data_IF_209436910692
#
_entry.id   IF_209436910692
#
_cell.length_a   1.000
_cell.length_b   1.000
_cell.length_c   1.000
_cell.angle_alpha   90.00
_cell.angle_beta   90.00
_cell.angle_gamma   90.00
#
_symmetry.space_group_name_H-M   'P 1'
#
loop_
_entity.id
_entity.type
_entity.pdbx_description
1 polymer ?
#
# COMPACT_ATOMS: atom_id res chain seq x y z
N UNK A 1 12.70 -20.74 5.68
CA UNK A 1 12.77 -19.10 5.61
C UNK A 1 13.81 -18.66 5.41
N UNK A 2 14.68 -18.30 4.56
CA UNK A 2 16.18 -18.14 5.02
C UNK A 2 16.34 -16.96 4.10
N UNK A 3 17.22 -15.80 4.80
CA UNK A 3 17.81 -14.79 3.98
C UNK A 3 19.10 -14.62 3.52
N UNK A 4 19.34 -14.32 2.86
CA UNK A 4 20.89 -14.47 2.22
C UNK A 4 21.29 -13.32 1.16
N UNK A 5 23.14 -13.45 0.87
CA UNK A 5 23.24 -12.19 0.21
C UNK A 5 22.60 -10.75 0.33
N UNK A 6 22.86 -10.62 1.79
CA UNK A 6 22.72 -9.15 2.00
C UNK A 6 23.53 -8.39 1.56
N UNK A 7 23.20 -7.22 0.88
CA UNK A 7 24.18 -6.10 0.31
C UNK A 7 23.60 -4.75 1.11
N UNK A 8 24.32 -4.16 1.34
CA UNK A 8 23.87 -2.50 2.10
C UNK A 8 24.70 -1.54 1.16
N UNK A 9 23.67 -0.59 0.47
CA UNK A 9 24.85 0.00 -0.45
C UNK A 9 24.37 1.65 0.27
N UNK A 10 25.25 2.24 0.53
CA UNK A 10 24.90 3.71 0.73
C UNK A 10 24.90 4.82 -0.14
N UNK A 11 24.10 5.58 -0.11
CA UNK A 11 23.58 6.91 -0.66
C UNK A 11 24.87 8.49 -0.28
N UNK A 12 25.18 8.60 -1.73
CA UNK A 12 26.14 9.20 -2.10
C UNK A 12 25.72 10.87 -0.85
N UNK A 13 26.57 11.49 -1.10
CA UNK A 13 26.30 13.11 0.02
C UNK A 13 25.87 13.09 1.01
N UNK A 14 25.56 12.29 1.89
CA UNK A 14 25.18 12.09 3.55
C UNK A 14 25.86 13.03 4.08
N UNK A 15 26.96 13.31 4.52
CA UNK A 15 28.03 14.01 5.17
C UNK A 15 27.41 15.47 4.36
N UNK A 16 26.65 16.38 3.69
CA UNK A 16 25.84 17.46 3.53
C UNK A 16 24.73 17.59 4.66
N UNK A 17 24.25 16.58 5.39
CA UNK A 17 22.87 17.02 5.78
C UNK A 17 23.00 16.43 7.06
N UNK A 18 23.79 14.80 6.75
CA UNK A 18 24.42 14.30 8.64
C UNK A 18 25.44 14.35 8.93
N UNK A 19 25.87 14.22 10.21
CA UNK A 19 27.19 13.73 11.16
C UNK A 19 28.06 12.82 10.46
N UNK A 20 26.97 11.96 10.24
CA UNK A 20 26.81 10.61 10.46
C UNK A 20 25.74 9.36 10.09
N UNK A 21 26.31 8.11 9.52
CA UNK A 21 25.09 7.22 9.26
C UNK A 21 25.43 5.92 8.98
N UNK A 22 24.99 5.09 9.95
CA UNK A 22 25.79 3.71 10.03
C UNK A 22 24.96 2.62 10.04
N UNK A 23 24.87 1.26 9.45
CA UNK A 23 23.84 0.10 9.64
C UNK A 23 24.87 -0.71 10.14
N UNK A 24 24.94 -1.45 11.61
CA UNK A 24 26.14 -2.04 11.85
C UNK A 24 25.25 -3.34 12.11
N UNK A 25 24.02 -3.55 11.49
CA UNK A 25 23.33 -5.07 11.56
C UNK A 25 21.65 -4.57 10.34
N UNK A 26 22.13 -5.45 9.06
CA UNK A 26 22.59 -6.48 9.14
C UNK A 26 23.94 -6.12 8.41
N UNK A 27 25.17 -7.20 8.71
CA UNK A 27 26.51 -7.15 7.78
C UNK A 27 26.28 -7.75 6.61
N UNK A 28 27.17 -6.76 5.83
CA UNK A 28 27.06 -7.80 4.21
C UNK A 28 27.62 -8.88 4.37
N UNK A 29 26.65 -9.51 3.15
CA UNK A 29 27.47 -11.15 3.00
C UNK A 29 26.84 -12.36 4.29
N UNK A 30 26.01 -11.75 5.55
CA UNK A 30 25.08 -12.87 6.16
C UNK A 30 24.10 -13.38 5.63
N UNK A 31 23.99 -14.87 6.05
CA UNK A 31 22.86 -15.31 6.04
C UNK A 31 21.83 -15.26 7.48
N UNK A 32 21.07 -15.26 7.19
CA UNK A 32 19.88 -15.59 8.16
C UNK A 32 18.80 -16.73 7.76
N UNK A 33 18.99 -17.63 8.57
CA UNK A 33 18.06 -18.61 8.56
C UNK A 33 16.76 -18.32 9.59
N UNK A 34 15.92 -17.34 8.72
CA UNK A 34 14.77 -16.78 9.53
C UNK A 34 13.69 -15.92 9.00
N UNK A 35 12.71 -15.62 8.79
CA UNK A 35 11.75 -15.04 8.03
C UNK A 35 12.35 -13.51 8.25
N UNK A 36 13.04 -13.09 9.65
CA UNK A 36 13.61 -11.68 10.05
C UNK A 36 14.66 -11.29 9.92
N UNK A 37 14.77 -10.11 9.81
CA UNK A 37 16.32 -9.64 10.24
C UNK A 37 16.44 -8.48 11.44
N UNK A 38 17.55 -8.72 11.55
CA UNK A 38 18.07 -7.51 12.98
C UNK A 38 18.35 -6.17 11.95
N UNK A 39 18.51 -5.13 12.46
CA UNK A 39 18.57 -3.74 12.06
C UNK A 39 19.27 -3.31 13.78
N UNK A 40 20.56 -3.17 13.64
CA UNK A 40 21.29 -1.76 14.51
C UNK A 40 22.06 -0.97 13.59
N UNK A 41 22.00 0.22 14.40
CA UNK A 41 22.72 1.29 13.88
C UNK A 41 22.81 2.84 14.27
N UNK A 42 22.93 3.69 13.75
CA UNK A 42 23.09 5.23 14.24
C UNK A 42 22.90 5.94 13.56
N UNK A 43 22.49 7.26 13.40
CA UNK A 43 21.94 8.24 12.73
C UNK A 43 21.87 9.86 13.30
N UNK A 44 23.19 10.85 12.72
CA UNK A 44 22.84 11.80 13.78
C UNK A 44 22.60 12.86 12.64
N UNK A 45 21.89 13.57 12.45
CA UNK A 45 21.70 14.92 11.79
C UNK A 45 22.87 16.01 11.84
N UNK A 46 23.03 16.88 11.10
CA UNK A 46 24.01 18.35 11.54
C UNK A 46 23.09 19.18 12.31
N UNK A 47 21.62 19.49 11.69
CA UNK A 47 20.92 20.38 11.93
C UNK A 47 19.64 19.65 12.92
N UNK A 48 19.08 19.64 13.94
CA UNK A 48 18.14 19.66 14.84
C UNK A 48 18.51 17.76 15.08
N UNK A 49 17.31 16.94 15.21
CA UNK A 49 17.12 15.27 14.99
C UNK A 49 17.03 14.71 14.06
N UNK A 50 17.58 13.81 14.00
CA UNK A 50 16.67 12.39 13.21
C UNK A 50 15.77 11.63 14.01
N UNK A 51 14.99 11.98 14.14
CA UNK A 51 13.78 11.56 14.90
C UNK A 51 13.16 9.95 14.62
N UNK A 52 13.46 9.63 13.34
CA UNK A 52 13.03 7.83 13.02
C UNK A 52 13.34 7.66 12.21
N UNK A 53 13.80 6.78 11.59
CA UNK A 53 14.13 5.64 10.32
C UNK A 53 12.78 5.03 9.61
N UNK A 54 12.59 5.24 7.97
CA UNK A 54 11.16 4.87 7.51
C UNK A 54 12.22 3.79 6.50
N UNK A 55 11.54 2.54 6.26
CA UNK A 55 11.94 1.63 5.60
C UNK A 55 10.73 1.66 4.22
N UNK A 56 11.28 2.14 3.01
CA UNK A 56 10.33 1.66 2.28
C UNK A 56 10.85 0.72 1.05
N UNK A 57 9.58 -0.06 0.42
CA UNK A 57 9.47 -0.87 -0.03
C UNK A 57 8.25 -0.41 -1.44
N UNK A 58 8.75 -0.76 -2.69
CA UNK A 58 7.46 -0.63 -3.66
C UNK A 58 6.96 0.49 -3.72
N UNK A 59 7.12 1.35 -3.34
CA UNK A 59 6.68 3.15 -3.24
C UNK A 59 6.01 3.27 -1.97
N UNK A 60 5.98 1.88 -1.12
CA UNK A 60 5.41 2.55 0.17
C UNK A 60 6.37 2.39 1.81
N UNK A 61 5.69 2.71 3.02
CA UNK A 61 6.15 2.55 4.22
C UNK A 61 5.85 0.87 4.42
N UNK A 62 6.95 0.39 4.99
CA UNK A 62 7.40 -1.06 5.34
C UNK A 62 7.59 -1.19 6.69
N UNK A 63 8.43 -0.43 7.25
CA UNK A 63 8.44 -0.17 8.39
C UNK A 63 9.13 1.25 9.20
N UNK A 64 8.48 1.70 9.45
CA UNK A 64 9.28 2.69 10.88
C UNK A 64 9.77 3.03 12.27
N UNK A 65 10.91 3.26 12.77
CA UNK A 65 11.83 3.22 14.02
C UNK A 65 11.99 3.91 14.48
N UNK A 66 12.19 4.30 15.45
CA UNK A 66 12.06 5.44 16.25
C UNK A 66 14.17 5.73 16.48
N UNK A 67 14.37 6.95 16.17
CA UNK A 67 15.99 6.46 16.47
C UNK A 67 16.23 8.38 17.99
N UNK A 68 16.27 7.05 18.93
CA UNK A 68 16.39 7.06 19.98
C UNK A 68 17.56 6.61 21.48
N UNK A 69 17.68 5.11 20.98
CA UNK A 69 18.47 4.83 21.82
C UNK A 69 19.72 4.92 22.03
N UNK A 70 20.31 4.96 22.73
CA UNK A 70 22.19 5.10 23.26
C UNK A 70 22.69 4.10 22.53
N UNK A 71 24.07 4.95 21.40
CA UNK A 71 25.12 4.46 20.55
C UNK A 71 26.09 4.56 21.56
N UNK A 72 27.05 3.76 21.63
CA UNK A 72 28.60 4.37 21.96
C UNK A 72 29.69 4.45 21.15
N UNK A 73 29.07 3.91 20.10
CA UNK A 73 30.14 4.12 18.52
C UNK A 73 29.69 5.45 18.62
N UNK A 74 29.08 5.86 18.23
CA UNK A 74 28.35 7.44 17.54
C UNK A 74 28.65 8.29 18.81
N UNK A 75 28.51 7.91 20.24
CA UNK A 75 29.03 9.07 21.10
C UNK A 75 30.41 9.01 21.42
N UNK A 76 31.59 8.45 20.81
CA UNK A 76 32.63 8.04 20.92
C UNK A 76 33.44 8.65 19.86
N UNK A 77 32.41 8.78 18.30
CA UNK A 77 33.07 9.06 17.10
C UNK A 77 32.44 10.96 17.14
N UNK A 78 31.70 10.97 17.99
CA UNK A 78 31.07 12.53 18.20
C UNK A 78 31.00 13.12 19.33
N UNK A 79 31.97 13.10 20.21
CA UNK A 79 31.98 13.46 21.34
C UNK A 79 31.57 15.12 21.64
N UNK A 80 31.81 15.68 20.53
CA UNK A 80 31.47 17.22 20.63
C UNK A 80 29.91 17.48 19.84
N UNK A 81 29.25 16.98 19.32
CA UNK A 81 28.12 16.60 18.75
C UNK A 81 26.77 16.50 19.75
N UNK A 82 25.99 17.65 19.90
CA UNK A 82 24.50 17.32 21.01
C UNK A 82 24.13 15.91 20.17
N UNK A 83 23.46 15.02 20.80
CA UNK A 83 22.68 14.35 20.76
C UNK A 83 23.27 12.80 20.49
N UNK A 84 24.52 12.92 19.86
CA UNK A 84 25.66 11.86 19.41
C UNK A 84 25.21 10.06 20.57
N UNK A 85 25.02 10.54 21.70
CA UNK A 85 25.01 9.45 22.28
C UNK A 85 23.20 9.21 22.59
N UNK A 86 22.24 9.87 21.72
CA UNK A 86 21.22 9.19 21.79
C UNK A 86 20.73 9.02 20.71
N UNK A 87 21.60 8.59 19.67
CA UNK A 87 20.85 8.54 18.27
C UNK A 87 21.38 7.56 17.53
N UNK A 88 21.10 6.15 18.94
CA UNK A 88 20.60 4.98 17.83
C UNK A 88 19.57 4.82 17.82
N UNK A 89 19.34 3.20 16.86
CA UNK A 89 18.16 2.59 16.89
C UNK A 89 18.66 0.93 16.70
N UNK A 90 17.71 0.39 17.16
CA UNK A 90 17.94 -0.93 16.71
C UNK A 90 16.25 -1.88 17.09
N UNK A 91 16.00 -2.83 16.13
CA UNK A 91 14.62 -3.61 15.78
C UNK A 91 15.04 -4.82 15.18
N UNK A 92 13.91 -5.59 15.42
CA UNK A 92 13.81 -6.77 13.78
C UNK A 92 12.81 -6.52 13.69
N UNK A 93 12.61 -7.13 12.05
CA UNK A 93 11.29 -6.78 11.14
C UNK A 93 11.23 -8.42 10.03
N UNK A 94 9.89 -8.62 10.06
CA UNK A 94 10.06 -9.88 9.11
C UNK A 94 9.79 -9.17 7.67
N UNK A 95 10.28 -10.12 7.03
CA UNK A 95 10.25 -9.63 5.22
C UNK A 95 9.05 -10.65 5.05
N UNK A 96 8.09 -11.12 5.08
CA UNK A 96 6.36 -10.81 4.73
C UNK A 96 6.52 -9.66 3.66
N UNK A 97 6.09 -9.95 2.57
CA UNK A 97 5.38 -8.66 1.88
C UNK A 97 6.72 -8.70 0.98
N UNK A 98 7.88 -8.92 1.04
CA UNK A 98 9.10 -8.79 0.27
C UNK A 98 8.92 -9.49 -1.24
N UNK A 99 9.78 -9.30 -2.20
CA UNK A 99 9.86 -10.04 -3.63
C UNK A 99 10.91 -10.92 -3.44
N UNK A 100 11.10 -12.43 -3.09
CA UNK A 100 12.07 -13.18 -3.07
C UNK A 100 13.75 -12.44 -3.35
N UNK A 101 13.99 -11.57 -4.62
CA UNK A 101 14.53 -10.81 -4.47
C UNK A 101 14.16 -9.13 -3.94
N UNK A 102 14.90 -9.00 -3.16
CA UNK A 102 14.06 -7.60 -2.71
C UNK A 102 14.77 -6.06 -2.47
N UNK A 103 14.54 -5.08 -2.54
CA UNK A 103 15.39 -3.95 -2.21
C UNK A 103 14.82 -3.03 -1.43
N UNK A 104 14.92 -2.51 -0.10
CA UNK A 104 14.44 -1.30 1.20
C UNK A 104 15.20 -0.29 0.45
N UNK A 105 14.36 0.65 0.58
CA UNK A 105 15.16 1.72 0.69
C UNK A 105 15.08 2.52 2.19
N UNK A 106 16.38 3.39 2.83
CA UNK A 106 16.05 3.35 4.23
C UNK A 106 16.26 5.10 3.98
N UNK A 107 15.38 5.99 4.71
CA UNK A 107 15.57 7.44 4.77
C UNK A 107 15.46 7.19 6.37
N UNK A 108 16.37 8.67 6.33
CA UNK A 108 16.16 9.60 7.30
C UNK A 108 15.39 10.34 7.83
N UNK A 109 14.18 10.61 8.55
CA UNK A 109 13.33 11.79 8.47
C UNK A 109 13.66 12.64 10.08
N UNK A 110 13.88 13.48 9.78
CA UNK A 110 14.33 14.64 10.46
C UNK A 110 13.62 15.61 11.05
N UNK A 111 13.73 16.14 12.21
CA UNK A 111 12.87 16.94 13.21
C UNK A 111 11.59 17.71 12.27
N UNK A 112 12.19 18.22 11.26
CA UNK A 112 11.26 18.99 9.98
C UNK A 112 10.62 17.90 9.61
N UNK A 113 10.62 17.19 9.50
CA UNK A 113 9.70 16.44 8.80
C UNK A 113 10.74 15.65 6.78
N UNK A 114 11.83 16.69 7.02
CA UNK A 114 12.56 16.14 5.61
C UNK A 114 13.27 14.95 5.81
N UNK A 115 12.92 14.22 5.00
CA UNK A 115 13.51 12.59 4.13
C UNK A 115 14.78 12.86 3.51
N UNK A 116 15.37 12.15 4.36
CA UNK A 116 17.06 11.81 3.55
C UNK A 116 17.25 10.21 3.39
N UNK A 117 17.47 10.05 1.54
CA UNK A 117 17.72 8.70 1.62
C UNK A 117 19.02 8.48 2.23
N UNK A 118 19.22 7.58 2.80
CA UNK A 118 20.47 7.22 3.49
C UNK A 118 20.94 5.88 3.36
N UNK A 119 19.99 4.59 2.83
CA UNK A 119 21.16 3.33 2.48
C UNK A 119 20.02 2.47 1.26
N UNK A 120 20.58 1.52 0.82
CA UNK A 120 19.62 0.48 -0.13
C UNK A 120 19.97 -0.36 0.77
N UNK A 121 18.88 -1.60 1.35
CA UNK A 121 19.30 -2.68 1.88
C UNK A 121 18.68 -3.71 0.61
N UNK A 122 19.52 -4.52 -0.01
CA UNK A 122 19.35 -5.90 -0.96
C UNK A 122 19.45 -6.88 -0.31
N UNK A 123 18.79 -8.12 -0.45
CA UNK A 123 19.31 -9.61 -0.37
C UNK A 123 17.86 -10.34 -1.15
N UNK A 124 17.93 -11.48 -0.59
CA UNK A 124 17.22 -12.60 -0.92
C UNK A 124 16.76 -13.48 -0.14
N UNK A 125 15.92 -13.78 -0.55
CA UNK A 125 15.17 -14.95 0.58
C UNK A 125 13.85 -15.70 -0.23
N UNK A 126 13.88 -16.92 0.70
CA UNK A 126 13.01 -18.03 -0.36
C UNK A 126 11.18 -17.80 0.28
N UNK A 127 10.42 -17.69 -0.89
CA UNK A 127 9.00 -17.39 -0.69
C UNK A 127 8.37 -18.34 0.61
N UNK A 128 6.91 -17.63 1.09
CA UNK A 128 6.46 -18.45 2.09
C UNK A 128 5.46 -19.50 0.90
N UNK A 129 5.61 -20.91 1.61
CA UNK A 129 4.82 -21.77 1.12
C UNK A 129 3.89 -22.62 2.05
N UNK A 130 2.50 -21.76 2.20
CA UNK A 130 2.04 -21.95 3.28
C UNK A 130 1.12 -23.16 2.80
N UNK A 131 0.55 -24.41 3.93
CA UNK A 131 0.19 -25.62 3.58
C UNK A 131 -1.27 -26.13 2.56
N UNK A 132 -2.16 -25.04 2.85
CA UNK A 132 -2.90 -24.21 1.94
C UNK A 132 -3.00 -23.59 0.90
N UNK A 133 -3.48 -24.49 -0.65
CA UNK A 133 -3.56 -23.87 -1.44
C UNK A 133 -4.87 -22.91 -1.84
N UNK A 134 -4.66 -21.75 -2.27
CA UNK A 134 -5.84 -21.37 -2.59
C UNK A 134 -6.52 -21.03 -3.76
N UNK A 135 -8.14 -21.01 -3.06
CA UNK A 135 -9.14 -21.26 -4.50
C UNK A 135 -9.21 -20.37 -5.20
N UNK A 136 -9.58 -19.05 -4.47
CA UNK A 136 -9.49 -17.65 -5.57
C UNK A 136 -8.20 -16.61 -5.73
N UNK A 137 -8.21 -15.89 -6.38
CA UNK A 137 -7.54 -14.84 -6.38
C UNK A 137 -7.37 -13.50 -5.91
N UNK A 138 -6.47 -12.77 -5.30
CA UNK A 138 -6.76 -11.33 -5.01
C UNK A 138 -7.05 -10.17 -6.45
N UNK A 139 -8.31 -9.75 -6.79
CA UNK A 139 -7.94 -8.66 -7.41
C UNK A 139 -8.44 -7.18 -6.35
N UNK A 140 -7.17 -6.33 -6.97
CA UNK A 140 -6.79 -5.06 -5.98
C UNK A 140 -6.69 -4.04 -6.91
N UNK A 141 -7.98 -3.45 -6.70
CA UNK A 141 -8.46 -1.78 -7.06
C UNK A 141 -7.66 -1.07 -6.06
N UNK A 142 -6.15 -0.62 -6.32
CA UNK A 142 -5.65 0.64 -5.54
C UNK A 142 -5.76 2.00 -6.30
N UNK A 143 -6.07 2.75 -5.66
CA UNK A 143 -6.06 3.85 -5.87
C UNK A 143 -6.58 5.14 -5.00
N UNK A 144 -6.88 6.19 -5.26
CA UNK A 144 -7.49 7.41 -4.19
C UNK A 144 -8.97 7.70 -4.01
N UNK A 145 -9.27 8.19 -3.28
CA UNK A 145 -10.78 8.44 -3.06
C UNK A 145 -10.82 9.48 -4.29
N UNK A 146 -12.75 9.61 -4.73
CA UNK A 146 -13.01 10.33 -5.85
C UNK A 146 -12.30 9.48 -6.98
N UNK A 147 -11.65 8.77 -7.23
CA UNK A 147 -10.88 8.31 -8.88
C UNK A 147 -12.21 7.32 -9.56
N UNK A 148 -13.15 7.32 -9.08
CA UNK A 148 -14.54 6.27 -10.03
C UNK A 148 -14.06 4.88 -9.40
N UNK A 149 -13.55 4.90 -7.78
CA UNK A 149 -13.32 3.44 -7.10
C UNK A 149 -15.39 2.86 -7.59
N UNK A 150 -16.03 3.18 -6.98
CA UNK A 150 -17.23 2.69 -6.82
C UNK A 150 -17.40 2.20 -8.20
N UNK A 151 -17.59 2.99 -9.33
CA UNK A 151 -17.84 2.33 -10.67
C UNK A 151 -17.52 1.47 -10.93
N UNK A 152 -15.64 1.61 -10.73
CA UNK A 152 -15.15 0.07 -11.55
C UNK A 152 -15.00 -0.74 -10.75
N UNK A 153 -15.78 -0.84 -9.64
CA UNK A 153 -16.49 -2.40 -8.74
C UNK A 153 -17.64 -2.65 -9.00
N UNK A 154 -18.67 -1.38 -9.14
CA UNK A 154 -20.16 -1.67 -9.44
C UNK A 154 -19.59 -2.56 -11.12
N UNK A 155 -19.14 -2.59 -12.40
CA UNK A 155 -18.74 -2.73 -13.40
C UNK A 155 -18.01 -3.55 -13.25
N UNK A 156 -16.94 -4.14 -12.16
CA UNK A 156 -16.32 -5.56 -12.09
C UNK A 156 -17.24 -6.94 -11.74
N UNK A 157 -18.16 -6.29 -11.01
CA UNK A 157 -19.32 -6.92 -9.73
C UNK A 157 -20.16 -7.77 -10.80
N UNK A 158 -20.41 -7.64 -12.41
CA UNK A 158 -21.24 -7.67 -13.20
C UNK A 158 -20.48 -8.89 -13.88
N UNK A 159 -19.05 -9.06 -13.84
CA UNK A 159 -18.21 -10.42 -14.60
C UNK A 159 -18.30 -11.17 -13.89
N UNK A 160 -18.70 -12.26 -14.68
CA UNK A 160 -19.05 -14.11 -13.91
C UNK A 160 -17.97 -13.95 -12.61
N UNK A 161 -17.00 -14.12 -13.59
CA UNK A 161 -15.58 -14.69 -12.97
C UNK A 161 -15.00 -14.20 -11.49
N UNK A 162 -15.80 -12.54 -11.27
CA UNK A 162 -15.50 -11.82 -10.30
C UNK A 162 -16.62 -11.56 -9.08
N UNK A 163 -16.21 -12.10 -7.79
CA UNK A 163 -17.11 -11.73 -6.86
C UNK A 163 -16.53 -10.71 -5.60
N UNK A 164 -17.23 -9.75 -5.32
CA UNK A 164 -17.15 -8.95 -4.25
C UNK A 164 -18.16 -8.45 -3.43
N UNK A 165 -17.86 -8.13 -1.96
CA UNK A 165 -19.34 -7.98 -1.53
C UNK A 165 -19.82 -6.96 -2.01
N UNK A 166 -21.12 -7.16 -2.53
CA UNK A 166 -21.96 -5.82 -3.71
C UNK A 166 -22.64 -4.80 -2.52
N UNK A 167 -22.33 -4.64 -1.18
CA UNK A 167 -22.66 -3.98 -0.47
C UNK A 167 -21.73 -2.44 -0.95
N UNK A 168 -22.68 -1.56 -1.59
CA UNK A 168 -22.62 -0.15 -1.58
C UNK A 168 -21.85 0.51 0.10
N UNK A 169 -20.44 1.22 0.34
CA UNK A 169 -19.84 1.49 -1.09
C UNK A 169 -18.46 0.60 -1.52
N UNK A 170 -18.61 -0.53 -1.31
CA UNK A 170 -17.43 -1.70 -2.17
C UNK A 170 -16.33 -1.28 -0.96
N UNK A 171 -16.81 -0.90 0.48
CA UNK A 171 -15.48 -0.56 1.26
C UNK A 171 -15.38 -1.95 1.91
N UNK A 172 -15.84 -2.88 2.23
CA UNK A 172 -15.34 -4.24 3.01
C UNK A 172 -14.30 -4.98 2.13
N UNK A 173 -13.43 -5.04 3.05
CA UNK A 173 -11.89 -5.66 2.72
C UNK A 173 -11.32 -6.34 3.52
N UNK A 174 -12.12 -8.17 3.70
CA UNK A 174 -11.63 -8.52 4.70
C UNK A 174 -10.54 -9.67 4.40
N UNK A 175 -10.18 -9.81 3.04
CA UNK A 175 -8.77 -10.02 2.91
C UNK A 175 -7.53 -9.45 3.08
N UNK A 176 -7.77 -7.62 2.76
CA UNK A 176 -7.18 -6.68 3.08
C UNK A 176 -6.53 -7.10 5.17
N UNK A 177 -7.92 -7.85 5.77
CA UNK A 177 -7.34 -7.33 7.06
C UNK A 177 -6.70 -8.90 7.68
N UNK A 178 -7.24 -9.81 6.79
CA UNK A 178 -6.52 -11.15 7.07
C UNK A 178 -4.97 -10.91 6.41
N UNK A 179 -4.64 -10.38 5.59
CA UNK A 179 -2.99 -10.08 5.37
C UNK A 179 -2.63 -8.86 6.03
N UNK A 180 -2.91 -7.98 6.67
CA UNK A 180 -2.78 -7.32 7.84
C UNK A 180 -2.40 -7.74 9.06
N UNK A 181 -3.24 -8.82 9.76
CA UNK A 181 -3.36 -9.72 10.56
C UNK A 181 -2.21 -10.19 10.59
N UNK A 182 -2.30 -11.36 9.62
CA UNK A 182 -0.60 -12.10 8.80
C UNK A 182 0.52 -11.00 9.21
N UNK A 183 0.14 -9.66 8.73
CA UNK A 183 1.73 -9.28 8.82
C UNK A 183 2.12 -8.76 10.29
N UNK A 184 1.51 -8.33 10.75
CA UNK A 184 1.60 -8.17 12.75
C UNK A 184 1.86 -9.47 13.36
N UNK A 185 1.39 -10.17 13.02
CA UNK A 185 1.60 -11.72 13.89
C UNK A 185 2.88 -12.30 13.03
N UNK A 186 3.23 -12.29 12.13
CA UNK A 186 4.71 -12.90 11.90
C UNK A 186 5.63 -11.48 11.67
N UNK A 187 5.92 -10.35 12.35
CA UNK A 187 6.56 -10.03 13.12
C UNK A 187 7.70 -9.69 14.06
N UNK A 188 8.50 -10.27 14.21
CA UNK A 188 9.13 -10.00 15.64
C UNK A 188 8.87 -9.45 16.33
N UNK A 189 8.42 -9.52 17.75
CA UNK A 189 8.00 -8.62 18.38
C UNK A 189 9.27 -7.70 19.45
N UNK A 190 8.69 -6.05 19.40
CA UNK A 190 10.09 -5.72 20.16
C UNK A 190 9.23 -4.35 20.43
N UNK A 191 10.15 -3.51 21.79
CA UNK A 191 9.34 -2.77 22.27
C UNK A 191 8.38 -3.18 23.68
N UNK A 192 7.46 -2.35 23.98
CA UNK A 192 6.50 -2.41 25.16
C UNK A 192 5.44 -3.74 24.95
N UNK A 193 5.30 -4.67 25.43
CA UNK A 193 4.34 -5.52 25.49
C UNK A 193 3.01 -4.83 26.10
N UNK A 194 1.78 -5.49 24.86
CA UNK A 194 0.57 -4.70 25.18
C UNK A 194 -0.70 -5.83 25.26
N UNK A 195 -0.04 -7.16 24.95
CA UNK A 195 -0.48 -8.06 25.03
C UNK A 195 -2.10 -8.38 26.17
N UNK A 196 -1.82 -8.41 26.99
CA UNK A 196 -2.39 -7.90 27.75
C UNK A 196 -3.01 -7.10 28.64
N UNK A 197 -2.42 -5.96 28.42
CA UNK A 197 -3.19 -4.80 29.00
C UNK A 197 -3.96 -3.70 28.23
N UNK A 198 -4.39 -4.08 26.55
CA UNK A 198 -4.82 -2.88 25.74
C UNK A 198 -5.84 -3.85 25.19
N UNK A 199 -6.92 -4.37 25.31
CA UNK A 199 -7.90 -5.23 24.79
C UNK A 199 -8.18 -4.67 23.38
N UNK A 200 -7.95 -3.53 22.52
CA UNK A 200 -8.51 -2.98 21.59
C UNK A 200 -7.39 -3.08 20.52
N UNK A 201 -6.05 -3.77 20.87
CA UNK A 201 -4.46 -3.77 20.10
C UNK A 201 -4.25 -5.14 19.81
N UNK A 202 -3.84 -5.67 18.62
CA UNK A 202 -3.46 -7.01 18.48
C UNK A 202 -2.07 -6.26 18.40
N UNK A 203 -0.84 -6.19 19.58
CA UNK A 203 0.03 -6.42 18.69
C UNK A 203 0.94 -7.74 18.29
N UNK A 204 1.95 -8.00 18.10
CA UNK A 204 3.10 -8.85 17.53
C UNK A 204 3.47 -10.08 18.29
N UNK A 205 3.46 -11.36 18.24
CA UNK A 205 3.29 -12.13 19.19
C UNK A 205 4.24 -12.16 20.00
N UNK A 206 4.52 -11.82 21.82
CA UNK A 206 5.30 -11.28 22.67
C UNK A 206 6.21 -12.47 22.90
N UNK A 207 6.08 -13.69 22.24
CA UNK A 207 6.87 -15.10 21.95
C UNK A 207 7.83 -14.89 21.00
N UNK A 208 7.45 -14.68 20.00
CA UNK A 208 8.26 -13.96 19.13
C UNK A 208 9.53 -13.20 18.98
N UNK A 209 10.25 -13.03 20.00
CA UNK A 209 10.76 -11.98 20.56
C UNK A 209 12.50 -12.75 20.64
N UNK A 210 13.05 -11.82 20.28
CA UNK A 210 15.00 -11.32 19.94
C UNK A 210 15.42 -13.09 21.45
N UNK A 211 14.68 -12.90 22.29
CA UNK A 211 15.38 -13.61 23.35
C UNK A 211 14.62 -14.88 23.17
N UNK A 212 13.42 -15.41 22.57
CA UNK A 212 12.95 -16.72 22.21
C UNK A 212 13.87 -16.70 20.85
N UNK A 213 13.75 -15.84 20.39
CA UNK A 213 14.48 -16.58 18.68
C UNK A 213 15.82 -16.90 18.76
N UNK A 214 16.52 -16.40 19.86
CA UNK A 214 18.18 -16.99 20.19
C UNK A 214 18.33 -18.44 20.71
N UNK A 215 16.90 -19.25 20.68
CA UNK A 215 17.32 -20.97 21.06
C UNK A 215 16.47 -21.37 20.23
N UNK A 216 17.72 -22.05 19.36
CA UNK A 216 17.82 -22.35 18.44
C UNK A 216 16.47 -23.14 17.37
N UNK A 217 15.37 -24.09 18.10
CA UNK A 217 14.36 -25.02 17.90
C UNK A 217 13.28 -24.07 17.61
N UNK A 218 12.89 -22.98 18.45
CA UNK A 218 12.40 -22.58 19.16
C UNK A 218 12.46 -20.57 17.61
N UNK A 219 13.88 -20.34 17.08
CA UNK A 219 13.45 -19.15 16.04
C UNK A 219 13.55 -19.92 15.04
N UNK A 220 13.86 -20.87 14.39
CA UNK A 220 13.57 -22.07 13.41
C UNK A 220 11.81 -21.73 13.59
N UNK A 221 11.21 -22.57 14.80
CA UNK A 221 9.60 -22.86 14.32
C UNK A 221 8.66 -21.07 14.38
N UNK A 222 9.07 -20.41 15.33
CA UNK A 222 9.22 -18.55 14.65
C UNK A 222 8.89 -18.43 13.56
N UNK A 223 10.18 -18.49 13.17
CA UNK A 223 10.73 -18.03 11.90
C UNK A 223 10.16 -18.80 10.35
N UNK A 224 9.97 -19.84 10.95
CA UNK A 224 9.38 -20.98 9.77
C UNK A 224 7.90 -21.48 10.26
N UNK A 225 7.55 -22.26 10.77
CA UNK A 225 6.48 -23.01 11.02
C UNK A 225 5.69 -22.38 11.23
N UNK A 226 5.67 -21.32 12.19
CA UNK A 226 4.27 -20.45 12.84
C UNK A 226 3.81 -19.50 11.86
N UNK A 227 4.66 -18.86 10.98
CA UNK A 227 4.50 -17.69 9.60
C UNK A 227 3.47 -18.67 8.99
N UNK A 228 3.55 -20.06 8.47
CA UNK A 228 3.57 -20.60 7.34
C UNK A 228 2.05 -21.36 7.92
N UNK A 229 1.83 -21.72 9.46
CA UNK A 229 0.35 -22.11 9.02
C UNK A 229 -0.59 -20.89 9.88
N UNK A 230 0.07 -19.41 10.15
CA UNK A 230 -0.63 -18.62 10.30
C UNK A 230 -1.41 -17.99 8.91
N UNK A 231 -0.26 -18.37 7.61
CA UNK A 231 -0.58 -17.61 6.82
C UNK A 231 -1.35 -18.90 5.97
N UNK A 232 -1.10 -20.11 6.06
CA UNK A 232 -2.51 -20.87 5.82
C UNK A 232 -3.93 -20.51 6.24
N UNK A 233 -4.12 -20.50 7.47
CA UNK A 233 -5.39 -20.03 8.39
C UNK A 233 -6.13 -19.20 7.75
N UNK A 234 -5.16 -17.93 7.42
CA UNK A 234 -5.54 -16.41 6.86
C UNK A 234 -6.20 -17.15 5.19
N UNK A 235 -5.38 -18.05 4.55
CA UNK A 235 -5.97 -17.89 3.70
C UNK A 235 -7.35 -18.84 3.51
N UNK A 236 -7.43 -19.63 4.23
CA UNK A 236 -8.48 -20.54 4.25
C UNK A 236 -9.88 -19.43 4.46
N UNK A 237 -9.69 -18.86 5.56
CA UNK A 237 -10.80 -17.87 6.18
C UNK A 237 -10.83 -16.91 4.81
N UNK A 238 -9.79 -15.95 4.17
CA UNK A 238 -10.66 -15.51 3.15
C UNK A 238 -10.82 -16.30 1.99
N UNK A 239 -10.99 -17.61 1.63
CA UNK A 239 -11.20 -18.44 0.63
C UNK A 239 -12.88 -18.98 1.15
N UNK A 240 -12.97 -19.24 2.28
CA UNK A 240 -14.15 -19.60 2.75
C UNK A 240 -15.39 -18.26 2.99
N UNK A 241 -14.80 -16.99 3.51
CA UNK A 241 -15.79 -15.93 3.15
C UNK A 241 -16.23 -15.19 1.97
N UNK A 242 -15.21 -15.53 0.78
CA UNK A 242 -15.35 -14.94 -0.70
C UNK A 242 -16.39 -16.16 -0.78
N UNK A 243 -16.34 -17.56 -0.51
CA UNK A 243 -17.49 -18.73 -0.79
C UNK A 243 -18.70 -17.91 -0.68
N UNK A 244 -18.79 -17.57 0.76
CA UNK A 244 -20.33 -17.44 1.32
C UNK A 244 -20.64 -15.84 0.50
N UNK A 245 -20.28 -14.79 0.26
CA UNK A 245 -20.35 -13.98 -0.53
C UNK A 245 -20.53 -13.79 -2.07
N UNK A 246 -19.78 -15.29 -2.69
CA UNK A 246 -20.08 -15.77 -3.91
C UNK A 246 -21.39 -16.27 -4.26
N UNK A 247 -21.88 -17.00 -3.08
CA UNK A 247 -23.18 -18.06 -2.94
C UNK A 247 -24.44 -16.85 -2.70
N UNK A 248 -24.34 -15.80 -1.96
CA UNK A 248 -25.13 -14.68 -1.73
C UNK A 248 -25.42 -13.52 -3.37
N UNK A 249 -24.13 -13.53 -3.66
CA UNK A 249 -24.30 -12.70 -5.34
C UNK A 249 -24.89 -13.30 -6.33
N UNK A 250 -25.29 -14.94 -6.29
CA UNK A 250 -25.66 -15.90 -6.97
C UNK A 250 -24.75 -16.50 -7.59
N UNK A 251 -23.16 -16.38 -7.66
CA UNK A 251 -22.08 -16.91 -8.13
C UNK A 251 -21.27 -17.91 -7.77
N UNK A 252 -22.37 -18.96 -8.03
CA UNK A 252 -22.15 -20.85 -7.56
C UNK A 252 -21.01 -21.27 -8.03
N UNK A 253 -20.81 -20.97 -9.48
CA UNK A 253 -19.32 -21.59 -10.28
C UNK A 253 -18.47 -20.30 -11.04
N UNK A 254 -17.40 -20.96 -11.30
CA UNK A 254 -16.82 -19.82 -12.62
C UNK A 254 -15.96 -18.76 -11.99
N UNK A 255 -16.36 -18.66 -10.96
CA UNK A 255 -15.65 -17.19 -10.04
C UNK A 255 -14.09 -17.98 -9.72
N UNK A 256 -13.33 -17.01 -10.44
CA UNK A 256 -11.60 -17.12 -10.31
C UNK A 256 -10.89 -15.86 -9.45
N UNK A 257 -11.83 -14.70 -9.12
CA UNK A 257 -11.24 -13.55 -8.25
C UNK A 257 -12.02 -13.21 -7.60
N UNK A 258 -11.90 -12.55 -5.94
CA UNK A 258 -12.67 -11.83 -5.16
C UNK A 258 -11.41 -10.06 -5.55
N UNK A 259 -12.27 -9.06 -5.61
CA UNK A 259 -12.35 -8.32 -5.72
C UNK A 259 -11.91 -6.98 -4.10
N UNK A 260 -11.15 -6.06 -4.23
CA UNK A 260 -11.10 -5.02 -3.11
C UNK A 260 -10.62 -4.00 -3.80
N UNK A 261 -11.36 -2.57 -2.88
CA UNK A 261 -10.56 -1.61 -3.25
C UNK A 261 -9.20 -1.17 -2.34
N UNK A 262 -8.49 -0.79 -2.57
CA UNK A 262 -7.47 -0.37 -1.42
C UNK A 262 -6.93 1.26 -1.60
N UNK A 263 -6.33 1.56 -0.68
CA UNK A 263 -5.18 2.92 -1.01
C UNK A 263 -3.74 2.14 -1.13
N UNK A 264 -3.10 3.22 -1.37
CA UNK A 264 -1.68 2.50 -2.03
C UNK A 264 -1.16 1.91 -0.31
N UNK A 265 -0.81 0.90 -0.19
CA UNK A 265 -0.41 0.32 0.80
C UNK A 265 0.60 -0.86 1.05
N UNK A 266 1.21 -1.57 1.75
CA UNK A 266 1.95 -2.85 1.65
C UNK A 266 1.13 -4.00 1.62
N UNK A 267 -0.24 -4.23 1.76
CA UNK A 267 -0.87 -5.52 1.47
C UNK A 267 -0.70 -6.29 0.56
N UNK A 268 -0.91 -5.22 -1.22
CA UNK A 268 -0.65 -5.93 -2.43
C UNK A 268 0.55 -6.63 -2.21
N UNK A 269 1.48 -5.84 -1.73
CA UNK A 269 3.05 -7.28 -1.78
C UNK A 269 2.68 -8.93 -0.47
N UNK A 270 2.10 -8.75 0.20
CA UNK A 270 1.47 -9.85 0.82
C UNK A 270 0.50 -11.02 0.09
N UNK A 271 -0.46 -10.29 -0.85
CA UNK A 271 -1.33 -10.99 -2.14
C UNK A 271 -0.11 -11.33 -2.62
N UNK A 272 0.74 -11.04 -2.58
CA UNK A 272 1.70 -10.97 -4.27
C UNK A 272 2.48 -12.48 -4.12
N UNK A 273 2.67 -12.23 -2.71
CA UNK A 273 3.78 -13.17 -1.55
C UNK A 273 3.04 -15.18 -1.82
N UNK A 274 1.32 -14.32 -1.49
CA UNK A 274 0.34 -15.51 -0.85
C UNK A 274 -0.21 -16.26 -2.30
N UNK A 275 -0.42 -15.63 -3.48
CA UNK A 275 -1.59 -15.80 -4.23
C UNK A 275 -0.39 -15.46 -6.03
N UNK A 276 -0.43 -16.58 -6.34
CA UNK A 276 0.62 -16.99 -7.48
C UNK A 276 0.09 -15.81 -8.44
N UNK A 277 -1.43 -15.28 -8.43
CA UNK A 277 -2.01 -15.21 -9.86
C UNK A 277 -2.78 -13.65 -9.32
N UNK A 278 -1.79 -13.33 -7.78
CA UNK A 278 -2.97 -11.82 -7.45
C UNK A 278 -2.50 -10.60 -8.70
N UNK A 279 -3.55 -10.07 -9.23
CA UNK A 279 -3.46 -9.32 -9.52
C UNK A 279 -4.25 -7.86 -9.21
N UNK A 280 -3.43 -6.10 -9.26
CA UNK A 280 -3.59 -5.24 -9.28
C UNK A 280 -3.74 -4.63 -10.10
N UNK A 281 -4.76 -3.66 -10.04
CA UNK A 281 -5.27 -2.24 -10.94
C UNK A 281 -5.07 -0.81 -10.34
N UNK A 282 -4.25 -0.47 -10.86
CA UNK A 282 -4.00 0.98 -10.33
C UNK A 282 -4.88 1.94 -11.07
N UNK A 283 -5.87 2.00 -10.48
CA UNK A 283 -7.13 3.28 -10.91
C UNK A 283 -6.95 4.87 -10.94
N UNK A 284 -6.34 5.08 -12.05
CA UNK A 284 -6.22 7.01 -12.15
C UNK A 284 -7.13 7.54 -12.45
N UNK A 285 -7.45 8.76 -12.16
CA UNK A 285 -8.24 10.00 -12.45
C UNK A 285 -7.93 11.39 -12.61
N UNK A 286 -8.09 11.95 -14.04
CA UNK A 286 -7.16 13.70 -13.74
C UNK A 286 -7.47 14.29 -12.30
N UNK A 287 -6.70 14.40 -11.68
CA UNK A 287 -6.19 14.96 -10.33
C UNK A 287 -7.25 16.34 -10.46
N UNK A 288 -7.21 17.34 -11.16
CA UNK A 288 -8.26 18.32 -11.10
C UNK A 288 -9.97 17.78 -10.86
N UNK A 289 -10.11 17.03 -11.95
CA UNK A 289 -11.42 16.04 -11.39
C UNK A 289 -11.58 16.16 -10.35
N UNK A 290 -10.83 15.05 -9.57
CA UNK A 290 -10.87 14.32 -8.29
C UNK A 290 -10.93 15.40 -7.62
N UNK A 291 -10.16 16.30 -7.36
CA UNK A 291 -10.23 17.42 -6.07
C UNK A 291 -11.77 18.29 -6.63
N UNK A 292 -12.19 18.37 -7.91
CA UNK A 292 -13.42 18.71 -8.05
C UNK A 292 -14.22 18.48 -7.33
N UNK A 293 -14.42 16.66 -7.32
CA UNK A 293 -15.21 16.04 -7.03
C UNK A 293 -15.46 15.71 -5.36
N UNK A 294 -14.48 16.17 -4.66
CA UNK A 294 -14.47 16.27 -3.31
C UNK A 294 -14.60 17.58 -2.89
N UNK A 295 -14.24 18.60 -3.15
CA UNK A 295 -15.15 20.11 -3.20
C UNK A 295 -16.44 19.17 -3.31
N UNK A 296 -16.49 19.48 -4.08
CA UNK A 296 -18.41 18.87 -4.72
C UNK A 296 -19.15 18.29 -3.50
N UNK A 297 -18.60 17.26 -3.67
CA UNK A 297 -19.27 15.88 -2.30
C UNK A 297 -18.72 16.49 -0.79
N UNK A 298 -18.40 16.96 -0.34
CA UNK A 298 -18.16 18.15 1.06
C UNK A 298 -19.25 19.21 1.51
N UNK A 299 -19.42 19.87 0.17
CA UNK A 299 -20.38 20.61 -0.32
C UNK A 299 -22.13 20.09 -0.13
N UNK A 300 -21.98 19.25 -0.78
CA UNK A 300 -22.92 18.04 -0.51
C UNK A 300 -23.48 17.69 0.29
N UNK A 301 -22.46 17.17 1.23
CA UNK A 301 -22.73 16.50 2.28
C UNK A 301 -22.83 17.36 3.86
N UNK A 302 -22.64 18.09 3.51
CA UNK A 302 -22.38 19.68 4.67
C UNK A 302 -21.58 18.75 5.97
N UNK A 303 -20.22 18.26 5.35
CA UNK A 303 -19.23 18.17 6.39
C UNK A 303 -17.93 17.76 5.81
N UNK A 304 -16.82 18.10 6.56
CA UNK A 304 -15.33 17.63 5.53
C UNK A 304 -14.58 15.89 6.00
N UNK A 305 -14.37 16.00 4.43
CA UNK A 305 -13.67 14.22 4.47
C UNK A 305 -12.55 14.59 3.76
N UNK A 306 -11.87 13.33 3.45
CA UNK A 306 -10.81 13.13 2.33
C UNK A 306 -9.77 14.13 3.36
N UNK A 307 -9.61 14.82 4.70
CA UNK A 307 -8.84 15.59 5.02
C UNK A 307 -8.66 16.50 4.86
N UNK A 308 -10.20 17.28 3.99
CA UNK A 308 -10.30 18.77 4.15
C UNK A 308 -10.24 19.41 5.81
N UNK A 309 -10.93 18.83 6.71
CA UNK A 309 -11.22 18.84 8.07
C UNK A 309 -9.95 19.45 9.06
N UNK A 310 -8.13 18.77 8.09
CA UNK A 310 -7.34 19.46 8.50
C UNK A 310 -6.71 20.98 8.22
N UNK A 311 -7.27 21.27 7.27
CA UNK A 311 -6.89 22.81 6.66
C UNK A 311 -8.07 23.85 6.39
N UNK A 312 -7.53 24.85 6.48
CA UNK A 312 -8.94 26.08 6.04
C UNK A 312 -9.40 26.18 5.06
N UNK A 313 -8.22 26.29 3.78
CA UNK A 313 -8.94 26.62 2.45
C UNK A 313 -8.88 25.62 1.85
N UNK A 314 -9.30 25.81 0.55
CA UNK A 314 -9.59 24.87 -0.90
C UNK A 314 -8.35 24.63 -1.15
N UNK A 315 -7.14 26.15 -1.01
CA UNK A 315 -5.48 25.80 -1.59
C UNK A 315 -4.98 25.19 -0.96
N UNK A 316 -4.80 25.08 0.67
CA UNK A 316 -4.18 24.33 0.99
C UNK A 316 -4.43 22.91 0.58
N UNK A 317 -5.89 22.84 1.17
CA UNK A 317 -6.94 21.16 0.38
C UNK A 317 -6.07 20.65 -1.07
N UNK A 318 -5.69 21.84 -1.78
CA UNK A 318 -5.23 21.06 -3.32
C UNK A 318 -3.82 20.65 -2.61
N UNK A 319 -2.84 21.50 -1.75
CA UNK A 319 -1.63 21.81 -2.14
C UNK A 319 -1.22 19.76 -0.94
N UNK A 320 -1.92 19.69 -0.10
CA UNK A 320 -2.16 18.56 0.82
C UNK A 320 -1.99 17.63 -0.16
N UNK A 321 -2.95 17.65 -1.44
CA UNK A 321 -3.58 16.10 -2.00
C UNK A 321 -2.18 16.37 -3.10
N UNK A 322 -1.19 17.08 -3.44
CA UNK A 322 0.11 16.39 -4.01
C UNK A 322 0.53 15.59 -3.38
N UNK A 323 0.56 15.29 -2.31
CA UNK A 323 1.42 14.11 -1.51
C UNK A 323 0.47 12.64 -1.91
N UNK A 324 -0.81 12.65 -1.89
CA UNK A 324 -1.60 11.40 -1.81
C UNK A 324 -1.12 11.19 -3.36
N UNK A 325 -1.35 11.93 -4.39
CA UNK A 325 -1.42 11.90 -5.75
C UNK A 325 0.53 11.47 -6.12
N UNK A 326 1.12 11.59 -5.44
CA UNK A 326 2.71 11.70 -5.73
C UNK A 326 2.84 10.01 -5.08
N UNK A 327 1.98 9.85 -4.00
CA UNK A 327 2.40 8.47 -3.59
C UNK A 327 1.72 7.69 -4.33
N UNK A 328 0.37 7.68 -5.07
CA UNK A 328 0.22 6.95 -6.35
C UNK A 328 0.21 6.52 -7.62
N UNK A 329 1.41 7.61 -7.98
CA UNK A 329 1.97 7.68 -9.10
C UNK A 329 3.49 6.75 -9.11
N UNK A 330 4.32 7.38 -7.36
CA UNK A 330 5.20 6.67 -7.22
C UNK A 330 4.99 5.05 -6.88
N UNK A 331 3.87 4.26 -6.62
CA UNK A 331 3.27 3.05 -6.45
C UNK A 331 3.27 2.42 -7.89
N UNK A 332 2.72 3.32 -8.91
CA UNK A 332 2.14 3.00 -10.21
C UNK A 332 3.61 2.28 -10.79
N UNK A 333 4.61 3.60 -10.42
CA UNK A 333 6.14 3.03 -11.33
C UNK A 333 6.57 2.30 -10.70
N UNK A 334 6.78 2.01 -9.49
CA UNK A 334 7.55 0.90 -8.72
C UNK A 334 6.96 -1.05 -8.83
N UNK A 335 5.23 -0.68 -9.47
CA UNK A 335 4.82 -2.00 -9.32
C UNK A 335 4.58 -1.88 -11.04
N UNK A 336 4.84 -1.65 -11.65
CA UNK A 336 4.51 -1.55 -13.52
C UNK A 336 4.37 -2.76 -14.09
N UNK A 337 5.41 -3.38 -13.60
CA UNK A 337 5.68 -5.03 -14.54
C UNK A 337 4.84 -6.02 -13.56
N UNK A 338 3.79 -5.23 -12.40
CA UNK A 338 2.92 -6.43 -12.22
C UNK A 338 1.25 -5.85 -11.52
N UNK A 339 1.40 -4.59 -12.15
CA UNK A 339 -0.33 -4.01 -12.64
C UNK A 339 -0.64 -2.91 -13.91
N UNK A 340 -1.68 -3.68 -14.06
CA UNK A 340 -2.13 -2.70 -14.76
C UNK A 340 -2.70 -1.01 -14.40
N UNK A 341 -1.99 -0.20 -15.34
CA UNK A 341 -2.90 0.91 -14.92
C UNK A 341 -3.91 0.94 -16.24
N UNK A 342 -4.94 2.17 -15.52
CA UNK A 342 -6.34 2.59 -15.95
C UNK A 342 -6.85 3.89 -15.63
N UNK A 343 -6.99 4.49 -16.89
CA UNK A 343 -7.96 5.63 -16.66
C UNK A 343 -9.23 5.88 -16.75
N UNK A 344 -9.50 5.97 -15.40
CA UNK A 344 -11.34 6.32 -15.07
C UNK A 344 -11.51 6.90 -16.25
N UNK A 345 -11.06 8.19 -16.79
CA UNK A 345 -11.80 8.80 -18.29
C UNK A 345 -12.25 7.28 -19.69
N UNK A 346 -10.70 6.64 -19.61
CA UNK A 346 -10.91 5.54 -20.72
C UNK A 346 -12.02 4.33 -20.00
N UNK A 347 -12.29 4.38 -18.71
CA UNK A 347 -13.50 3.81 -18.49
C UNK A 347 -15.14 3.64 -18.40
N UNK A 348 -14.83 5.28 -18.49
CA UNK A 348 -16.53 6.07 -19.09
C UNK A 348 -16.72 6.02 -20.46
N UNK A 349 -15.16 6.75 -21.05
CA UNK A 349 -15.58 7.19 -22.98
C UNK A 349 -15.55 6.13 -23.34
N UNK A 350 -14.77 4.82 -23.51
CA UNK A 350 -14.04 3.70 -24.08
C UNK A 350 -14.73 2.46 -23.39
N UNK A 351 -15.66 2.45 -22.74
CA UNK A 351 -15.88 1.30 -22.08
C UNK A 351 -15.58 -0.32 -21.97
N UNK A 352 -15.91 -0.13 -23.58
CA UNK A 352 -15.30 -1.97 -24.18
C UNK A 352 -14.37 -2.22 -24.59
N UNK A 353 -13.26 -0.96 -24.94
CA UNK A 353 -11.82 -1.14 -25.54
C UNK A 353 -11.27 -1.72 -24.28
N UNK A 354 -11.70 -0.60 -22.81
CA UNK A 354 -11.16 -0.82 -21.70
C UNK A 354 -11.38 -2.04 -20.84
N UNK A 355 -12.45 -2.54 -20.77
CA UNK A 355 -12.43 -3.73 -19.99
C UNK A 355 -12.28 -5.07 -20.53
N UNK A 356 -12.08 -4.94 -22.44
CA UNK A 356 -11.59 -6.27 -23.10
C UNK A 356 -10.32 -6.14 -22.53
N UNK A 357 -9.25 -5.01 -22.11
CA UNK A 357 -8.02 -4.71 -21.92
C UNK A 357 -8.05 -5.28 -20.26
N UNK A 358 -8.76 -4.79 -19.68
CA UNK A 358 -8.75 -5.32 -18.14
C UNK A 358 -8.99 -6.93 -17.81
N UNK A 359 -10.34 -7.71 -18.79
CA UNK A 359 -10.41 -8.86 -18.60
C UNK A 359 -8.96 -9.78 -19.52
N UNK A 360 -8.45 -9.77 -20.37
CA UNK A 360 -7.49 -9.89 -20.76
C UNK A 360 -6.02 -10.02 -19.93
N UNK A 361 -5.85 -8.98 -18.92
CA UNK A 361 -4.65 -8.85 -17.91
C UNK A 361 -5.11 -9.66 -16.80
N UNK A 362 -6.38 -10.22 -16.30
CA UNK A 362 -6.91 -10.80 -15.72
C UNK A 362 -7.28 -11.93 -16.06
N UNK A 363 -7.26 -12.19 -17.23
CA UNK A 363 -7.02 -13.97 -17.76
C UNK A 363 -8.15 -14.65 -17.89
N UNK A 364 -9.38 -13.61 -18.05
CA UNK A 364 -10.62 -13.76 -17.78
C UNK A 364 -11.35 -13.83 -19.13
N UNK A 365 -12.57 -14.28 -19.60
CA UNK A 365 -13.50 -14.36 -20.50
C UNK A 365 -14.06 -12.58 -21.00
N UNK A 366 -12.79 -12.21 -21.86
CA UNK A 366 -13.06 -10.63 -22.40
C UNK A 366 -13.53 -11.26 -24.00
N UNK A 367 -14.28 -11.72 -24.56
CA UNK A 367 -15.22 -11.91 -26.01
C UNK A 367 -16.01 -11.00 -25.79
N UNK A 368 -16.73 -10.42 -27.30
CA UNK A 368 -17.34 -9.15 -27.15
C UNK A 368 -19.13 -9.41 -26.01
N UNK A 369 -19.48 -10.74 -26.42
CA UNK A 369 -20.44 -10.65 -26.10
C UNK A 369 -20.76 -10.74 -24.24
N UNK A 370 -19.55 -11.18 -23.52
CA UNK A 370 -19.57 -10.92 -22.32
C UNK A 370 -19.10 -9.81 -21.78
N UNK A 371 -18.05 -8.70 -22.74
CA UNK A 371 -18.22 -7.37 -22.49
C UNK A 371 -19.20 -6.78 -22.34
N UNK A 372 -20.01 -6.80 -23.71
CA UNK A 372 -21.16 -5.89 -23.64
C UNK A 372 -22.21 -6.34 -22.92
N UNK A 373 -22.23 -7.83 -22.14
CA UNK A 373 -23.25 -8.07 -20.81
C UNK A 373 -23.29 -7.46 -19.79
N UNK A 374 -21.63 -7.04 -19.50
CA UNK A 374 -21.03 -6.71 -18.14
C UNK A 374 -21.19 -4.85 -18.26
N UNK A 375 -20.99 -4.34 -19.94
CA UNK A 375 -21.78 -2.96 -19.75
C UNK A 375 -22.99 -2.76 -19.40
N UNK A 376 -23.93 -3.42 -19.81
CA UNK A 376 -25.71 -3.06 -20.17
C UNK A 376 -25.94 -3.45 -18.69
N UNK A 377 -25.51 -4.57 -18.04
CA UNK A 377 -25.73 -4.84 -16.15
C UNK A 377 -25.55 -3.90 -15.66
N UNK A 378 -24.24 -3.32 -16.12
CA UNK A 378 -23.50 -1.95 -14.93
C UNK A 378 -24.59 -0.98 -14.98
N UNK A 379 -25.28 -0.80 -16.62
CA UNK A 379 -26.28 0.34 -17.08
C UNK A 379 -27.24 0.27 -16.39
N UNK A 380 -27.95 -0.58 -16.01
CA UNK A 380 -28.88 -1.33 -15.53
C UNK A 380 -29.03 -1.04 -14.13
N UNK A 381 -28.20 -0.94 -13.00
CA UNK A 381 -27.79 -0.91 -11.79
C UNK A 381 -28.07 0.62 -11.39
N UNK A 382 -27.07 1.13 -12.67
CA UNK A 382 -27.07 2.89 -12.45
C UNK A 382 -28.23 3.51 -12.42
N UNK A 383 -29.06 3.07 -13.11
CA UNK A 383 -30.63 3.79 -12.73
C UNK A 383 -31.20 3.86 -11.23
N UNK A 384 -30.61 3.45 -10.71
CA UNK A 384 -31.32 2.96 -9.39
C UNK A 384 -30.72 3.86 -8.52
N UNK A 385 -29.19 4.29 -8.35
CA UNK A 385 -28.19 4.94 -7.51
C UNK A 385 -27.86 6.26 -7.19
N UNK A 386 -28.88 7.47 -7.15
CA UNK A 386 -29.29 8.69 -7.17
C UNK A 386 -28.77 9.28 -6.06
N UNK A 387 -28.12 8.40 -4.79
CA UNK A 387 -27.12 9.00 -3.73
C UNK A 387 -26.15 9.97 -4.04
N UNK A 388 -25.08 8.97 -4.46
CA UNK A 388 -23.84 9.54 -4.48
C UNK A 388 -23.17 9.81 -5.75
N UNK A 389 -24.10 10.18 -6.91
CA UNK A 389 -23.81 10.61 -7.77
C UNK A 389 -23.35 12.48 -7.65
N UNK A 390 -22.31 12.91 -7.99
CA UNK A 390 -22.05 14.70 -7.84
C UNK A 390 -22.36 14.77 -8.89
N UNK A 391 -23.09 14.17 -10.34
CA UNK A 391 -23.21 14.27 -11.66
C UNK A 391 -24.62 13.90 -11.90
N UNK A 392 -25.09 14.47 -13.28
CA UNK A 392 -26.35 13.77 -13.53
C UNK A 392 -25.88 12.56 -14.38
N UNK A 393 -25.19 12.86 -15.00
CA UNK A 393 -24.21 11.74 -16.02
C UNK A 393 -23.05 11.31 -15.50
N UNK A 394 -22.27 10.10 -15.93
CA UNK A 394 -21.40 9.68 -15.94
C UNK A 394 -20.13 10.35 -16.96
N UNK A 395 -20.93 10.40 -17.83
CA UNK A 395 -19.47 11.15 -19.01
C UNK A 395 -19.52 12.77 -18.14
N UNK A 396 -20.72 13.23 -17.88
CA UNK A 396 -20.41 14.81 -17.13
C UNK A 396 -19.61 14.90 -16.31
N UNK A 397 -18.81 13.68 -15.74
CA UNK A 397 -17.70 13.33 -14.23
C UNK A 397 -16.56 13.68 -15.32
N UNK A 398 -15.70 13.76 -16.47
CA UNK A 398 -15.53 13.42 -17.22
C UNK A 398 -14.99 15.05 -17.74
N UNK A 399 -13.41 15.67 -16.76
CA UNK A 399 -13.51 16.97 -17.43
C UNK A 399 -14.20 18.36 -17.04
N UNK A 400 -14.92 18.15 -15.82
CA UNK A 400 -16.15 18.29 -15.19
C UNK A 400 -15.10 19.89 -14.41
N UNK A 401 -13.76 19.68 -14.52
CA UNK A 401 -12.81 20.64 -13.47
C UNK A 401 -13.27 21.55 -14.29
N UNK A 402 -13.26 21.77 -15.71
CA UNK A 402 -13.44 22.98 -15.82
C UNK A 402 -14.19 23.62 -16.12
N UNK A 403 -15.38 23.35 -15.70
CA UNK A 403 -16.33 24.26 -15.45
C UNK A 403 -16.65 24.80 -14.35
N UNK A 404 -16.85 23.52 -13.10
CA UNK A 404 -16.68 23.76 -12.15
C UNK A 404 -16.24 24.29 -10.67
N UNK A 405 -14.73 23.90 -11.45
CA UNK A 405 -13.28 24.52 -10.26
C UNK A 405 -13.53 26.14 -10.53
N UNK A 406 -13.42 27.26 -9.78
CA UNK A 406 -13.16 28.34 -9.97
C UNK A 406 -11.86 28.67 -10.31
N UNK A 407 -11.31 29.83 -11.67
CA UNK A 407 -10.14 29.86 -12.32
C UNK A 407 -9.04 30.10 -11.74
N UNK A 408 -9.11 30.43 -10.09
CA UNK A 408 -8.07 30.83 -9.27
C UNK A 408 -7.32 29.59 -8.81
N UNK A 409 -8.63 28.34 -8.86
CA UNK A 409 -8.18 26.86 -8.34
C UNK A 409 -7.58 26.17 -9.33
N UNK A 410 -8.10 26.42 -10.30
CA UNK A 410 -7.60 25.42 -12.22
C UNK A 410 -6.07 25.88 -11.63
N UNK A 411 -5.64 27.04 -11.53
CA UNK A 411 -4.24 27.44 -12.29
C UNK A 411 -3.62 27.11 -11.12
N UNK A 412 -3.40 26.78 -9.81
CA UNK A 412 -3.52 26.61 -8.60
C UNK A 412 -3.28 24.65 -8.75
N UNK A 413 -4.20 24.05 -9.43
CA UNK A 413 -4.08 22.73 -9.52
C UNK A 413 -2.71 22.44 -10.31
N UNK A 414 -2.88 23.24 -11.83
CA UNK A 414 -1.77 23.06 -12.69
C UNK A 414 -0.68 23.56 -12.00
N UNK A 415 -0.27 24.58 -11.73
CA UNK A 415 0.57 24.75 -10.37
C UNK A 415 1.11 23.64 -9.36
N UNK A 416 0.40 22.74 -8.72
CA UNK A 416 0.70 22.10 -7.64
C UNK A 416 0.62 20.64 -8.28
N UNK A 417 0.17 20.46 -9.59
CA UNK A 417 -0.24 18.47 -10.40
C UNK A 417 0.20 18.51 -11.06
N UNK A 418 1.33 19.84 -12.26
CA UNK A 418 1.36 19.91 -13.43
C UNK A 418 2.38 18.95 -14.16
N UNK A 419 3.65 18.51 -12.94
CA UNK A 419 4.58 17.56 -13.52
C UNK A 419 3.73 16.20 -13.04
N UNK A 420 2.78 15.71 -12.02
CA UNK A 420 2.22 14.61 -11.63
C UNK A 420 0.74 14.27 -12.61
N UNK A 421 0.00 15.41 -13.79
CA UNK A 421 -0.53 15.01 -14.22
C UNK A 421 0.30 14.70 -15.77
N UNK A 422 1.49 15.56 -16.02
CA UNK A 422 1.98 14.96 -17.20
C UNK A 422 2.71 13.55 -17.08
N UNK A 423 2.87 13.16 -16.41
CA UNK A 423 3.19 11.73 -15.81
C UNK A 423 2.11 11.15 -15.92
N UNK A 424 1.23 10.87 -15.49
CA UNK A 424 -0.14 10.57 -15.55
C UNK A 424 -0.86 10.64 -17.29
N UNK A 425 -0.49 11.20 -18.04
CA UNK A 425 -0.90 11.39 -19.07
C UNK A 425 -1.82 11.88 -19.84
N UNK A 426 -2.04 13.27 -18.95
CA UNK A 426 -3.04 14.64 -18.64
C UNK A 426 -2.32 15.76 -19.77
N UNK A 427 -2.82 16.36 -20.46
CA UNK A 427 -2.47 17.53 -20.90
C UNK A 427 -2.26 18.34 -19.06
N UNK A 428 -1.78 19.74 -19.24
CA UNK A 428 -1.40 20.84 -18.24
C UNK A 428 -1.72 22.20 -19.31
#
# INVERSE_FOLDING_TARGET
>A
MTIHRIDVVYHENLDQILHGFELQQPSPGTEIDSNSMRLDGWALARRGKVRRLQFMHGGVPWKTIPVTLHNEIAASRHVNVRGASTCGFRCSFGTLGLPPRFQIEVFAVLQNGRRVPCATIRGERNPLRPAYAPKLSPLTITSLARTGTTRAMQTLAQHPSIVLDAQYPFEARPAGYWFHMLKILAEPSFGKNTFESDLSVLPPCPFNSEVISNRPTLGDWFGNAYVNRTAAFALQNIDELYREIAAINNKSSGVTYFAEKSLPCHLQWIARELYPNAKEIILIRDFRDMVCSMIAFNHKRGFATFGRENVESDAEFIRMKRHDVARLLGVAAARQEHCLCVRYEDLVLEPECTLTRIFDYLEISSDSATVAGVIEAHRLICQDLDFHRTTADDRASVGRWKTDLPPKLRVLCDEVFGELLQEAGYDV
#
